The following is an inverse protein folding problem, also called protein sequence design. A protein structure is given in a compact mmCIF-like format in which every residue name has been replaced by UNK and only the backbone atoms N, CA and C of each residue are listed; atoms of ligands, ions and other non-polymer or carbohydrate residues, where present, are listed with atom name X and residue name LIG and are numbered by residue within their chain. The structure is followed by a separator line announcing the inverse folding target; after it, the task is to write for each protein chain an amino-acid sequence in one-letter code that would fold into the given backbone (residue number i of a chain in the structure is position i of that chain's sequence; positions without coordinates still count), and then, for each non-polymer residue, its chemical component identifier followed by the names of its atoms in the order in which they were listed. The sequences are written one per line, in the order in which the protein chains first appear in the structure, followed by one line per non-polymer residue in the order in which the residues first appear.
data_IF_705077868092
#
_entry.id   IF_705077868092
#
_cell.length_a   1.000
_cell.length_b   1.000
_cell.length_c   1.000
_cell.angle_alpha   90.00
_cell.angle_beta   90.00
_cell.angle_gamma   90.00
#
_symmetry.space_group_name_H-M   'P 1'
#
loop_
_entity.id
_entity.type
_entity.pdbx_description
1 polymer ?
#
# COMPACT_ATOMS: atom_id res chain seq x y z
N UNK A 1 -19.82 7.06 -19.88
CA UNK A 1 -18.14 6.29 -20.48
C UNK A 1 -18.15 4.94 -20.48
N UNK A 2 -17.87 4.66 -21.63
CA UNK A 2 -17.67 3.27 -21.05
C UNK A 2 -16.90 3.01 -19.75
N UNK A 3 -17.78 1.88 -18.75
CA UNK A 3 -17.25 0.86 -17.43
C UNK A 3 -16.06 0.33 -17.58
N UNK A 4 -14.87 1.45 -17.24
CA UNK A 4 -13.62 0.36 -17.59
C UNK A 4 -13.10 -0.55 -16.33
N UNK A 5 -12.64 -1.60 -17.39
CA UNK A 5 -13.00 -2.88 -16.25
C UNK A 5 -11.57 -2.40 -14.90
N UNK A 6 -11.96 -3.29 -13.60
CA UNK A 6 -10.83 -2.57 -12.35
C UNK A 6 -9.55 -3.46 -12.81
N UNK A 7 -9.31 -4.04 -14.29
CA UNK A 7 -7.84 -4.51 -13.72
C UNK A 7 -6.73 -4.18 -15.47
N UNK A 8 -7.99 -2.78 -16.12
CA UNK A 8 -7.39 -2.10 -17.45
C UNK A 8 -6.89 -0.97 -16.56
N UNK A 9 -6.16 -0.13 -17.46
CA UNK A 9 -5.91 1.27 -16.96
C UNK A 9 -6.10 2.46 -17.81
N UNK A 10 -7.08 3.09 -17.24
CA UNK A 10 -7.84 4.32 -18.59
C UNK A 10 -6.54 5.08 -18.93
N UNK A 11 -6.88 5.77 -19.95
CA UNK A 11 -5.79 6.80 -20.36
C UNK A 11 -5.19 7.68 -19.31
N UNK A 12 -6.49 8.30 -18.75
CA UNK A 12 -6.38 9.17 -17.67
C UNK A 12 -5.99 8.95 -15.97
N UNK A 13 -5.68 7.62 -16.03
CA UNK A 13 -5.04 7.11 -15.22
C UNK A 13 -3.40 6.82 -15.55
N UNK A 14 -3.17 6.51 -16.61
CA UNK A 14 -1.87 6.63 -17.16
C UNK A 14 -1.23 7.83 -17.46
N UNK A 15 -2.11 9.06 -17.68
CA UNK A 15 -1.59 10.13 -18.08
C UNK A 15 -0.73 10.84 -16.32
N UNK A 16 -1.57 10.27 -15.47
CA UNK A 16 -0.73 10.54 -14.20
C UNK A 16 0.29 9.53 -13.86
N UNK A 17 0.05 8.42 -14.12
CA UNK A 17 1.23 7.17 -13.74
C UNK A 17 2.84 7.91 -14.98
N UNK A 18 2.86 8.24 -15.99
CA UNK A 18 3.42 8.29 -17.33
C UNK A 18 5.08 9.22 -16.71
N UNK A 19 4.25 10.29 -16.25
CA UNK A 19 5.59 11.07 -15.75
C UNK A 19 6.22 10.62 -14.41
N UNK A 20 5.66 9.76 -13.35
CA UNK A 20 6.69 9.02 -12.70
C UNK A 20 7.27 7.61 -12.94
N UNK A 21 7.09 7.30 -14.40
CA UNK A 21 7.69 6.04 -14.52
C UNK A 21 9.52 6.33 -14.74
N UNK A 22 10.56 5.38 -14.02
CA UNK A 22 11.81 5.65 -14.02
C UNK A 22 12.31 6.15 -15.43
N UNK A 23 13.03 6.65 -15.90
CA UNK A 23 13.88 6.81 -16.76
C UNK A 23 14.66 6.16 -17.15
N UNK A 24 15.06 5.60 -18.38
CA UNK A 24 16.74 4.74 -17.88
C UNK A 24 17.94 5.79 -18.34
N UNK A 25 18.35 6.06 -17.56
CA UNK A 25 19.83 7.39 -17.68
C UNK A 25 20.61 5.90 -18.65
N UNK A 26 21.35 6.41 -19.20
CA UNK A 26 22.33 5.68 -19.82
C UNK A 26 23.61 6.43 -19.39
N UNK A 27 24.47 5.33 -18.96
CA UNK A 27 26.28 6.17 -18.29
C UNK A 27 27.00 6.71 -19.48
N UNK A 28 27.28 8.06 -19.33
CA UNK A 28 28.18 8.91 -20.29
C UNK A 28 29.36 8.41 -19.96
N UNK A 29 29.80 7.72 -18.93
CA UNK A 29 31.64 6.70 -19.52
C UNK A 29 31.54 5.61 -19.75
N UNK A 30 30.05 4.84 -20.46
CA UNK A 30 30.21 3.80 -20.65
C UNK A 30 30.98 3.38 -22.31
N UNK A 31 31.92 2.97 -22.31
CA UNK A 31 32.02 2.16 -23.87
C UNK A 31 30.84 1.29 -24.47
N UNK A 32 30.38 1.40 -25.06
CA UNK A 32 28.91 0.76 -26.29
C UNK A 32 29.51 -0.19 -26.38
N UNK A 33 29.89 -1.43 -25.66
CA UNK A 33 29.92 -3.11 -26.30
C UNK A 33 28.91 -3.49 -26.90
N UNK A 34 28.42 -3.57 -27.87
CA UNK A 34 27.72 -4.24 -28.73
C UNK A 34 27.40 -5.82 -28.66
N UNK A 35 27.16 -6.86 -27.71
CA UNK A 35 26.98 -7.87 -27.58
C UNK A 35 25.99 -8.33 -28.87
N UNK A 36 26.70 -9.60 -30.06
CA UNK A 36 25.95 -10.35 -31.10
C UNK A 36 24.85 -10.59 -29.98
N UNK A 37 23.47 -10.67 -30.93
CA UNK A 37 22.34 -11.09 -30.50
C UNK A 37 21.73 -9.88 -29.34
N UNK A 38 22.32 -9.11 -28.67
CA UNK A 38 21.78 -7.95 -28.21
C UNK A 38 20.72 -6.63 -28.26
N UNK A 39 19.39 -6.83 -28.45
CA UNK A 39 18.83 -5.59 -28.98
C UNK A 39 17.39 -5.35 -29.03
N UNK A 40 16.62 -6.59 -28.42
CA UNK A 40 15.20 -6.29 -28.24
C UNK A 40 15.09 -4.89 -27.63
N UNK A 41 14.10 -3.94 -28.73
CA UNK A 41 13.93 -3.27 -27.95
C UNK A 41 13.14 -3.58 -26.57
N UNK A 42 13.16 -1.89 -25.52
CA UNK A 42 12.59 -2.48 -24.26
C UNK A 42 11.05 -2.07 -24.67
N UNK A 43 10.12 -2.89 -23.58
CA UNK A 43 8.74 -2.90 -23.56
C UNK A 43 8.42 -1.89 -23.25
N UNK A 44 7.49 -0.67 -24.10
CA UNK A 44 6.65 0.30 -23.72
C UNK A 44 6.27 0.20 -21.98
N UNK A 45 6.71 1.36 -21.46
CA UNK A 45 6.39 1.77 -20.09
C UNK A 45 4.74 1.37 -20.01
N UNK A 46 3.74 1.81 -20.50
CA UNK A 46 2.27 1.73 -20.49
C UNK A 46 2.00 0.05 -20.04
N UNK A 47 2.39 -0.49 -21.01
CA UNK A 47 2.25 -1.88 -21.44
C UNK A 47 2.52 -2.62 -20.01
N UNK A 48 4.21 -2.94 -19.26
CA UNK A 48 4.55 -3.11 -18.43
C UNK A 48 3.13 -2.99 -17.12
N UNK A 49 3.15 -1.58 -17.03
CA UNK A 49 2.11 -0.65 -15.41
C UNK A 49 1.11 -1.68 -16.19
N UNK A 50 0.13 -1.39 -17.03
CA UNK A 50 -0.87 -2.60 -17.61
C UNK A 50 -0.62 -4.03 -16.75
N UNK A 51 0.21 -4.96 -17.19
CA UNK A 51 0.65 -5.96 -16.56
C UNK A 51 0.64 -6.15 -15.38
N UNK A 52 1.13 -5.39 -14.61
CA UNK A 52 1.32 -5.10 -12.99
C UNK A 52 0.15 -5.13 -12.65
N UNK A 53 -0.60 -3.91 -12.96
CA UNK A 53 -2.37 -3.52 -12.62
C UNK A 53 -2.89 -4.90 -12.62
N UNK A 54 -3.28 -5.73 -14.02
CA UNK A 54 -3.72 -6.90 -14.31
C UNK A 54 -3.33 -7.58 -12.97
N UNK A 55 -1.82 -8.41 -12.90
CA UNK A 55 -1.75 -9.26 -11.62
C UNK A 55 -1.88 -8.87 -10.62
N UNK A 56 -1.79 -7.67 -10.12
CA UNK A 56 -2.45 -6.91 -8.66
C UNK A 56 -3.92 -7.18 -8.67
N UNK A 57 -5.08 -6.65 -9.85
CA UNK A 57 -6.25 -6.89 -9.84
C UNK A 57 -6.32 -8.41 -9.60
N UNK A 58 -6.27 -9.57 -10.69
CA UNK A 58 -6.55 -10.14 -10.69
C UNK A 58 -6.22 -11.32 -9.69
N UNK A 59 -4.96 -11.39 -9.51
CA UNK A 59 -4.59 -12.45 -8.31
C UNK A 59 -3.48 -12.93 -8.99
N UNK A 60 -3.52 -13.07 -10.13
CA UNK A 60 -2.70 -14.42 -11.17
C UNK A 60 -0.85 -14.56 -11.07
N UNK A 61 -0.90 -16.05 -11.12
CA UNK A 61 0.65 -16.00 -11.13
C UNK A 61 1.44 -14.75 -12.13
N UNK A 62 2.74 -14.50 -12.05
CA UNK A 62 3.32 -13.58 -12.52
C UNK A 62 3.35 -14.32 -14.05
N UNK A 63 3.69 -15.58 -13.80
CA UNK A 63 3.88 -16.81 -15.33
C UNK A 63 2.62 -16.96 -16.13
N UNK A 64 1.72 -16.49 -15.11
CA UNK A 64 -0.02 -16.42 -15.95
C UNK A 64 -0.22 -15.48 -16.49
N UNK A 65 0.63 -14.41 -16.75
CA UNK A 65 0.09 -13.14 -17.28
C UNK A 65 -0.05 -13.48 -18.72
N UNK A 66 -1.16 -12.88 -19.60
CA UNK A 66 -1.65 -13.48 -20.96
C UNK A 66 -0.28 -12.99 -21.55
N UNK A 67 0.13 -13.76 -22.59
CA UNK A 67 1.64 -13.02 -23.41
C UNK A 67 1.22 -12.34 -24.50
N UNK A 68 0.27 -12.75 -24.90
CA UNK A 68 -0.58 -11.86 -26.23
C UNK A 68 -0.92 -10.90 -25.97
N UNK A 69 -1.12 -10.47 -24.72
CA UNK A 69 -1.65 -8.87 -24.33
C UNK A 69 -0.39 -8.28 -23.72
N UNK A 70 0.17 -8.59 -22.68
CA UNK A 70 1.59 -8.24 -22.17
C UNK A 70 2.69 -8.17 -22.43
N UNK A 71 2.70 -9.38 -23.21
CA UNK A 71 4.41 -10.03 -23.81
C UNK A 71 4.52 -10.68 -22.78
N UNK A 72 6.33 -10.67 -22.65
CA UNK A 72 6.48 -11.44 -21.76
C UNK A 72 6.86 -11.44 -20.27
N UNK A 73 6.15 -12.07 -19.18
CA UNK A 73 5.70 -12.48 -17.90
C UNK A 73 6.87 -11.90 -17.64
N UNK A 74 8.38 -12.68 -17.65
CA UNK A 74 9.58 -12.61 -17.23
C UNK A 74 9.80 -10.84 -16.97
N UNK A 75 9.95 -10.48 -18.41
CA UNK A 75 10.31 -9.16 -19.04
C UNK A 75 9.37 -8.06 -18.18
N UNK A 76 8.15 -8.39 -18.02
CA UNK A 76 7.33 -7.52 -16.71
C UNK A 76 7.68 -7.85 -15.81
N UNK A 77 7.53 -8.90 -15.00
CA UNK A 77 8.31 -8.73 -13.95
C UNK A 77 9.75 -8.35 -13.41
N UNK A 78 10.72 -8.83 -14.27
CA UNK A 78 12.08 -7.69 -14.43
C UNK A 78 11.61 -6.08 -14.23
N UNK A 79 10.69 -5.69 -15.31
CA UNK A 79 10.98 -4.15 -15.03
C UNK A 79 9.73 -3.92 -13.49
N UNK A 80 8.92 -4.27 -13.55
CA UNK A 80 8.47 -4.27 -12.01
C UNK A 80 9.32 -4.33 -10.62
N UNK A 81 10.88 -5.06 -10.70
CA UNK A 81 12.04 -5.49 -10.14
C UNK A 81 12.28 -4.20 -10.00
N UNK A 82 12.42 -3.64 -11.35
CA UNK A 82 13.40 -2.40 -11.52
C UNK A 82 12.75 -1.18 -10.72
N UNK A 83 11.75 -0.84 -11.22
CA UNK A 83 10.84 0.14 -11.03
C UNK A 83 10.55 0.43 -9.05
N UNK A 84 10.85 -1.12 -8.60
CA UNK A 84 10.51 -1.04 -6.92
C UNK A 84 11.70 -0.89 -6.61
N UNK A 85 13.20 -0.98 -7.32
CA UNK A 85 14.76 -0.42 -6.78
C UNK A 85 14.43 1.17 -6.80
N UNK A 86 13.91 1.28 -7.84
CA UNK A 86 13.72 2.95 -8.11
C UNK A 86 12.74 3.73 -7.10
N UNK A 87 12.36 3.31 -6.34
CA UNK A 87 11.08 3.82 -5.18
C UNK A 87 9.65 4.04 -6.36
N UNK A 88 9.59 3.73 -7.24
CA UNK A 88 8.31 4.38 -8.28
C UNK A 88 6.89 3.81 -7.56
N UNK A 89 7.05 2.85 -6.73
CA UNK A 89 5.37 2.56 -6.52
C UNK A 89 5.02 3.63 -5.12
N UNK A 90 6.47 4.05 -4.39
CA UNK A 90 6.07 4.64 -3.44
C UNK A 90 5.68 6.14 -3.55
N UNK A 91 6.70 6.35 -4.43
CA UNK A 91 6.43 8.10 -5.37
C UNK A 91 5.03 7.51 -6.25
N UNK A 92 4.71 6.83 -6.66
CA UNK A 92 3.39 6.87 -7.22
C UNK A 92 1.91 6.64 -6.25
N UNK A 93 2.48 6.52 -4.95
CA UNK A 93 1.52 6.52 -3.95
C UNK A 93 1.29 8.02 -2.65
N UNK A 94 2.52 8.49 -3.18
CA UNK A 94 3.11 10.01 -3.00
C UNK A 94 1.89 10.96 -3.21
N UNK A 95 2.31 10.54 -4.84
CA UNK A 95 1.39 11.58 -5.92
C UNK A 95 -0.36 11.31 -6.17
N UNK A 96 -0.54 9.71 -5.48
CA UNK A 96 -1.78 9.87 -5.38
C UNK A 96 -2.79 10.45 -3.88
N UNK A 97 -1.76 10.42 -2.98
CA UNK A 97 -2.12 10.97 -1.71
C UNK A 97 -1.94 13.02 -2.05
N UNK A 98 -0.86 13.08 -2.66
CA UNK A 98 -1.14 14.72 -2.84
C UNK A 98 -2.23 15.14 -3.73
N UNK A 99 -2.80 14.63 -4.98
CA UNK A 99 -3.78 14.76 -5.49
C UNK A 99 -5.27 14.46 -4.66
N UNK A 100 -5.10 13.67 -3.70
CA UNK A 100 -6.25 13.87 -2.86
C UNK A 100 -5.95 14.59 -2.14
N UNK A 101 -4.99 15.33 -1.47
CA UNK A 101 -5.00 16.46 -0.18
C UNK A 101 -5.46 17.65 -1.41
N UNK A 102 -5.25 17.75 -2.70
CA UNK A 102 -5.59 18.74 -2.92
C UNK A 102 -6.81 19.26 -3.80
N UNK A 103 -7.17 18.19 -4.26
CA UNK A 103 -8.78 17.97 -4.57
C UNK A 103 -10.05 17.91 -3.88
N UNK A 104 -9.81 16.99 -2.43
CA UNK A 104 -10.86 16.59 -1.30
C UNK A 104 -10.50 16.69 0.13
N UNK A 105 -8.96 16.88 -0.21
CA UNK A 105 -8.29 17.20 1.57
C UNK A 105 -8.26 16.27 2.86
N UNK A 106 -7.17 16.18 2.67
CA UNK A 106 -6.72 14.96 3.93
C UNK A 106 -7.63 15.33 5.38
N UNK A 107 -8.51 14.40 6.14
CA UNK A 107 -8.84 14.72 7.63
C UNK A 107 -8.20 14.37 8.20
N UNK A 108 -6.65 15.02 8.29
CA UNK A 108 -5.83 15.06 9.86
C UNK A 108 -6.92 14.73 10.95
N UNK A 109 -7.64 15.39 11.01
CA UNK A 109 -8.14 15.81 12.92
C UNK A 109 -8.25 14.21 13.23
N UNK A 110 -8.66 13.54 12.43
CA UNK A 110 -9.25 11.92 13.12
C UNK A 110 -8.51 11.51 12.52
N UNK A 111 -8.02 10.19 12.94
CA UNK A 111 -7.12 9.00 12.20
C UNK A 111 -7.24 7.94 12.46
N UNK A 112 -7.01 6.76 11.86
CA UNK A 112 -7.59 5.33 13.00
C UNK A 112 -6.54 4.70 11.88
N UNK A 113 -6.05 3.86 13.19
CA UNK A 113 -4.75 2.30 12.81
C UNK A 113 -5.24 0.80 12.95
N UNK A 114 -5.09 0.20 12.16
CA UNK A 114 -5.22 -0.96 12.10
C UNK A 114 -4.76 -1.96 11.65
N UNK A 115 -4.80 -3.14 12.13
CA UNK A 115 -3.66 -4.33 11.50
C UNK A 115 -4.67 -5.73 11.07
N UNK A 116 -3.85 -5.93 9.57
CA UNK A 116 -4.71 -7.09 9.17
C UNK A 116 -3.98 -7.85 8.58
N UNK A 117 -4.71 -9.36 9.05
CA UNK A 117 -3.76 -10.90 8.87
C UNK A 117 -3.58 -11.34 7.84
N UNK A 118 -2.75 -11.59 6.74
CA UNK A 118 -2.95 -12.33 5.37
C UNK A 118 -1.79 -13.49 5.63
N UNK A 119 -2.98 -14.62 5.28
CA UNK A 119 -1.68 -15.53 4.69
C UNK A 119 -0.72 -15.79 4.02
N UNK A 120 0.64 -16.01 4.12
CA UNK A 120 1.88 -16.17 3.09
C UNK A 120 3.03 -17.14 2.87
N UNK A 121 2.13 -18.04 2.66
CA UNK A 121 2.81 -19.35 2.25
C UNK A 121 4.33 -19.66 1.93
N UNK A 122 4.59 -18.61 0.73
CA UNK A 122 5.42 -18.72 -0.58
C UNK A 122 6.43 -18.18 0.47
N UNK A 123 6.05 -16.72 1.32
CA UNK A 123 7.23 -15.81 1.95
C UNK A 123 8.37 -15.73 3.13
N UNK A 124 9.28 -15.58 2.43
CA UNK A 124 10.72 -15.78 3.41
C UNK A 124 11.17 -14.35 4.48
N UNK A 125 10.68 -13.75 3.97
CA UNK A 125 10.54 -12.53 4.59
C UNK A 125 9.56 -11.82 5.23
N UNK A 126 9.79 -11.26 6.65
CA UNK A 126 8.41 -10.43 7.55
C UNK A 126 7.24 -11.39 7.54
N UNK A 127 7.18 -12.28 7.66
CA UNK A 127 6.34 -13.68 8.35
C UNK A 127 6.85 -14.15 9.52
N UNK A 128 5.79 -14.88 10.26
CA UNK A 128 5.76 -15.62 11.55
C UNK A 128 4.65 -16.35 11.43
N UNK A 129 4.74 -17.33 12.79
CA UNK A 129 3.53 -18.56 12.75
C UNK A 129 2.13 -17.52 12.87
N UNK A 130 1.12 -17.65 12.85
CA UNK A 130 0.02 -17.30 11.83
C UNK A 130 -1.22 -17.68 13.41
N UNK A 131 -1.22 -16.69 14.14
CA UNK A 131 -2.20 -16.69 15.56
C UNK A 131 -3.53 -17.34 15.18
N UNK A 132 -4.42 -17.08 14.20
CA UNK A 132 -5.44 -16.85 13.76
C UNK A 132 -5.73 -19.01 12.76
N UNK A 133 -4.48 -19.17 12.92
CA UNK A 133 -4.62 -20.39 12.55
C UNK A 133 -3.86 -21.44 13.74
N UNK A 134 -3.79 -20.88 14.67
CA UNK A 134 -2.68 -21.72 15.84
C UNK A 134 -1.15 -22.01 15.44
N UNK A 135 -0.56 -21.21 14.77
CA UNK A 135 0.82 -21.00 13.95
C UNK A 135 1.08 -22.24 13.12
N UNK A 136 0.08 -22.45 12.50
CA UNK A 136 -0.45 -23.54 11.26
C UNK A 136 0.80 -23.41 10.28
N UNK A 137 0.20 -22.39 10.08
CA UNK A 137 0.85 -21.30 8.45
C UNK A 137 1.29 -20.21 8.23
N UNK A 138 2.38 -19.81 7.50
CA UNK A 138 2.92 -18.39 7.88
C UNK A 138 2.06 -17.22 7.46
N UNK A 139 2.38 -16.63 7.78
CA UNK A 139 1.50 -15.30 7.96
C UNK A 139 2.33 -13.93 7.51
N UNK A 140 1.82 -13.02 7.11
CA UNK A 140 2.25 -11.56 7.35
C UNK A 140 0.91 -10.65 8.26
N UNK A 141 1.59 -9.38 8.19
CA UNK A 141 0.05 -9.05 8.79
C UNK A 141 0.60 -7.08 8.60
N UNK A 142 -0.58 -6.48 7.51
CA UNK A 142 -0.17 -5.33 7.28
C UNK A 142 -0.70 -4.23 7.66
N UNK A 143 0.07 -3.26 8.52
CA UNK A 143 -0.59 -2.12 9.81
C UNK A 143 -1.07 -1.31 8.39
N UNK A 144 -2.24 -0.48 8.49
CA UNK A 144 -2.62 0.56 8.21
C UNK A 144 -2.89 2.00 8.94
N UNK A 145 -2.45 3.35 8.76
CA UNK A 145 -3.03 4.18 9.23
C UNK A 145 -3.73 5.17 7.98
N UNK A 146 -4.99 5.44 8.54
CA UNK A 146 -5.94 6.09 7.49
C UNK A 146 -6.09 7.63 7.90
N UNK A 147 -6.97 8.11 7.21
CA UNK A 147 -6.87 9.56 7.17
C UNK A 147 -8.97 9.39 7.74
N UNK A 148 -9.75 10.17 8.10
CA UNK A 148 -10.93 10.20 8.52
C UNK A 148 -11.68 9.85 7.81
N UNK A 149 -11.73 9.92 6.89
CA UNK A 149 -12.21 9.26 5.06
C UNK A 149 -11.95 8.37 4.67
N UNK A 150 -10.93 7.14 5.03
CA UNK A 150 -10.16 5.85 4.99
C UNK A 150 -9.50 6.55 4.10
N UNK A 151 -8.71 7.16 2.89
CA UNK A 151 -7.30 7.19 2.59
C UNK A 151 -6.41 6.77 3.27
N UNK A 152 -5.40 5.79 2.67
CA UNK A 152 -3.89 5.32 3.27
C UNK A 152 -3.35 6.16 3.62
N UNK A 153 -2.45 6.26 4.64
CA UNK A 153 -1.62 7.71 4.76
C UNK A 153 -0.08 7.08 5.21
N UNK A 154 -0.20 5.56 6.09
CA UNK A 154 0.82 4.75 6.06
C UNK A 154 0.63 3.26 6.17
N UNK A 155 1.46 2.90 6.00
CA UNK A 155 1.66 1.49 5.42
C UNK A 155 2.83 0.39 6.33
N UNK A 156 2.93 -0.66 6.77
CA UNK A 156 4.09 -1.27 7.17
C UNK A 156 3.76 -2.97 7.21
N UNK A 157 4.79 -3.57 7.18
CA UNK A 157 4.21 -5.17 7.28
C UNK A 157 5.61 -5.67 8.02
N UNK A 158 4.49 -6.77 9.12
CA UNK A 158 5.01 -7.38 9.89
C UNK A 158 5.09 -8.65 10.00
N UNK A 159 5.64 -9.61 10.80
CA UNK A 159 5.23 -11.43 10.67
C UNK A 159 3.98 -10.66 11.55
N UNK A 160 3.00 -12.38 11.00
CA UNK A 160 2.17 -12.51 11.42
C UNK A 160 1.52 -12.37 13.33
N UNK A 161 2.70 -12.87 13.47
CA UNK A 161 3.21 -13.28 15.45
C UNK A 161 3.74 -11.81 16.27
N UNK A 162 4.03 -10.58 15.20
CA UNK A 162 3.98 -9.16 15.66
C UNK A 162 2.68 -9.05 16.60
N UNK A 163 2.82 -8.16 17.70
CA UNK A 163 1.89 -7.74 18.41
C UNK A 163 1.47 -6.08 17.59
N UNK A 164 0.08 -5.68 17.75
CA UNK A 164 0.31 -4.55 16.81
C UNK A 164 0.07 -3.21 17.86
N UNK A 165 0.32 -3.06 19.10
CA UNK A 165 0.77 -2.20 20.09
C UNK A 165 1.82 -2.22 19.74
N UNK A 166 3.25 -3.13 19.90
CA UNK A 166 4.54 -2.98 19.24
C UNK A 166 4.75 -2.00 17.75
N UNK A 167 3.80 -1.81 17.14
CA UNK A 167 4.03 -1.45 15.96
C UNK A 167 3.46 -0.02 15.43
N UNK A 168 2.69 0.44 17.00
CA UNK A 168 2.49 2.17 16.77
C UNK A 168 3.41 3.25 16.49
N UNK A 169 4.57 2.79 16.90
CA UNK A 169 5.32 3.80 16.38
C UNK A 169 5.87 3.58 15.04
N UNK A 170 6.24 2.62 14.49
CA UNK A 170 6.76 2.22 13.02
C UNK A 170 5.27 2.43 11.84
N UNK A 171 4.23 2.31 12.39
CA UNK A 171 3.08 3.13 11.70
C UNK A 171 3.02 4.45 11.78
N UNK A 172 3.32 5.25 12.77
CA UNK A 172 3.07 7.43 12.82
C UNK A 172 4.04 7.18 11.69
N UNK A 173 5.42 6.46 11.78
CA UNK A 173 6.71 7.15 11.42
C UNK A 173 6.90 7.21 10.02
N UNK A 174 5.97 5.83 9.43
CA UNK A 174 5.92 5.81 8.27
C UNK A 174 4.89 6.08 7.30
N UNK A 175 4.16 7.51 7.67
CA UNK A 175 3.16 8.39 6.82
C UNK A 175 4.17 9.13 5.69
N UNK A 176 3.05 8.72 4.90
CA UNK A 176 3.74 9.33 3.26
C UNK A 176 4.11 11.03 2.93
N UNK A 177 3.12 11.44 3.67
CA UNK A 177 3.61 13.46 3.47
C UNK A 177 3.27 13.97 4.92
N UNK A 178 3.86 14.87 4.72
CA UNK A 178 4.49 15.79 6.02
C UNK A 178 3.17 16.25 6.62
N UNK A 179 2.37 15.85 7.68
CA UNK A 179 1.11 16.50 8.38
C UNK A 179 1.32 17.48 8.94
N UNK A 180 0.42 18.81 8.02
CA UNK A 180 0.53 20.02 8.40
C UNK A 180 0.60 20.31 9.97
N UNK A 181 1.17 21.43 10.14
CA UNK A 181 1.20 22.10 11.52
C UNK A 181 -0.41 22.31 11.99
N UNK A 182 -1.30 21.62 12.90
CA UNK A 182 -2.25 21.60 12.73
C UNK A 182 -2.85 21.28 14.33
N UNK A 183 -3.96 21.52 14.73
CA UNK A 183 -3.91 21.01 16.28
C UNK A 183 -3.87 19.50 16.27
N UNK A 184 -3.56 18.98 17.18
CA UNK A 184 -3.51 17.61 17.60
C UNK A 184 -4.50 16.68 17.01
N UNK A 185 -3.99 15.83 15.93
CA UNK A 185 -5.27 14.78 15.50
C UNK A 185 -5.61 13.81 16.69
N UNK A 186 -6.90 13.34 16.48
CA UNK A 186 -6.41 12.05 17.52
C UNK A 186 -6.67 10.79 16.68
N UNK A 187 -5.65 9.78 17.31
CA UNK A 187 -6.12 8.29 16.86
C UNK A 187 -6.38 7.55 17.63
N UNK A 188 -7.46 6.37 16.47
CA UNK A 188 -8.43 5.85 16.98
C UNK A 188 -7.57 4.73 16.63
N UNK A 189 -7.92 3.29 17.90
CA UNK A 189 -7.38 1.84 17.75
C UNK A 189 -8.01 1.06 17.83
N UNK A 190 -7.72 0.08 17.86
CA UNK A 190 -8.50 -1.42 18.29
C UNK A 190 -7.83 -1.71 20.12
N UNK A 191 -8.60 -1.90 21.04
CA UNK A 191 -8.02 -2.19 22.14
C UNK A 191 -7.18 -3.56 22.35
N UNK A 192 -6.66 -3.98 21.02
CA UNK A 192 -5.37 -4.41 20.87
C UNK A 192 -3.93 -3.53 21.09
N UNK A 193 -4.53 -2.07 20.84
CA UNK A 193 -3.30 -1.25 21.35
C UNK A 193 -3.46 -0.69 22.65
N UNK A 194 -4.21 -1.07 23.47
CA UNK A 194 -4.74 -0.80 24.81
C UNK A 194 -3.48 -1.16 25.68
N UNK A 195 -2.43 -0.10 25.75
CA UNK A 195 -1.24 -0.08 27.06
C UNK A 195 -0.17 0.87 27.13
N UNK A 196 0.14 1.40 28.23
CA UNK A 196 1.14 2.24 28.32
C UNK A 196 1.91 2.33 27.31
N UNK A 197 2.94 1.46 27.42
CA UNK A 197 3.93 1.81 25.69
C UNK A 197 3.24 2.56 25.03
N UNK A 198 1.95 2.32 24.33
CA UNK A 198 1.06 2.46 23.05
C UNK A 198 0.89 4.00 22.99
N UNK A 199 0.22 4.74 24.32
CA UNK A 199 -0.33 5.46 24.75
C UNK A 199 1.16 6.30 24.28
N UNK A 200 2.42 6.31 25.07
CA UNK A 200 3.29 6.55 25.24
C UNK A 200 3.82 7.69 23.78
N UNK A 201 3.88 6.10 22.39
CA UNK A 201 4.09 6.30 21.12
C UNK A 201 3.37 7.40 20.74
N UNK A 202 1.94 7.22 21.04
CA UNK A 202 1.01 8.00 20.08
C UNK A 202 1.16 9.66 20.86
N UNK A 203 1.20 10.10 22.25
CA UNK A 203 1.56 10.85 22.47
C UNK A 203 3.00 11.75 22.25
N UNK A 204 3.84 10.91 22.37
CA UNK A 204 5.18 11.39 21.76
C UNK A 204 5.48 11.63 20.37
N UNK A 205 4.28 11.60 19.25
CA UNK A 205 4.00 11.78 17.82
C UNK A 205 3.08 12.79 17.99
N UNK A 206 2.75 13.35 18.80
CA UNK A 206 1.70 14.49 18.69
C UNK A 206 0.34 14.17 18.79
N UNK A 207 -0.09 12.92 18.71
CA UNK A 207 -1.64 12.44 18.64
C UNK A 207 -2.35 12.36 20.15
N UNK A 208 -3.57 12.42 20.18
CA UNK A 208 -4.52 12.68 21.28
C UNK A 208 -4.78 10.98 21.30
N UNK A 209 -5.14 9.83 22.27
CA UNK A 209 -5.63 8.55 22.24
C UNK A 209 -6.90 8.97 21.47
N UNK A 210 -7.41 8.52 20.75
CA UNK A 210 -8.67 8.27 20.74
C UNK A 210 -9.80 7.32 21.03
N UNK A 211 -9.63 7.31 22.19
CA UNK A 211 -10.17 6.48 23.56
C UNK A 211 -11.35 5.71 23.64
N UNK A 212 -11.29 4.27 22.96
CA UNK A 212 -12.38 3.33 23.31
C UNK A 212 -12.65 2.94 24.62
N UNK A 213 -13.15 4.09 26.03
CA UNK A 213 -12.87 3.12 27.23
C UNK A 213 -14.32 3.00 27.33
N UNK A 214 -14.16 1.93 28.41
CA UNK A 214 -15.31 0.56 28.50
C UNK A 214 -16.90 0.85 28.57
N UNK A 215 -17.19 2.12 29.15
CA UNK A 215 -18.76 2.03 29.14
C UNK A 215 -18.43 4.01 28.29
N UNK A 216 -20.11 3.45 27.42
CA UNK A 216 -20.41 5.18 26.89
C UNK A 216 -20.24 5.97 28.02
N UNK A 217 -19.41 6.96 28.06
CA UNK A 217 -19.67 7.96 28.98
C UNK A 217 -20.62 8.70 28.37
N UNK A 218 -21.52 9.20 29.34
CA UNK A 218 -22.87 10.02 28.62
C UNK A 218 -22.69 11.31 28.25
N UNK A 219 -22.63 12.08 27.41
CA UNK A 219 -21.61 13.45 27.17
C UNK A 219 -20.65 13.54 26.80
N UNK A 220 -20.07 12.48 25.68
CA UNK A 220 -19.04 12.80 24.03
C UNK A 220 -20.37 12.72 23.30
N UNK A 221 -19.98 13.50 22.86
CA UNK A 221 -20.79 13.24 21.38
C UNK A 221 -20.26 12.63 19.72
N UNK A 222 -18.78 12.45 19.96
CA UNK A 222 -18.28 11.36 19.20
C UNK A 222 -18.48 9.82 18.70
N UNK A 223 -19.03 9.71 17.94
CA UNK A 223 -18.93 8.34 17.64
C UNK A 223 -17.34 7.51 17.23
N UNK A 224 -16.98 6.47 17.83
CA UNK A 224 -15.71 5.60 17.12
C UNK A 224 -16.03 5.51 15.93
N UNK A 225 -14.23 5.83 15.47
CA UNK A 225 -14.43 6.00 13.72
C UNK A 225 -13.45 4.64 13.22
N UNK A 226 -13.34 3.61 14.39
CA UNK A 226 -11.90 2.95 13.82
C UNK A 226 -12.62 2.22 12.61
N UNK A 227 -13.54 2.03 12.71
CA UNK A 227 -14.20 1.34 11.22
C UNK A 227 -14.28 1.40 10.02
N UNK A 228 -13.69 2.59 9.92
CA UNK A 228 -12.56 3.91 8.72
C UNK A 228 -11.78 2.43 8.17
N UNK A 229 -10.88 2.76 8.92
CA UNK A 229 -9.20 1.46 8.94
C UNK A 229 -9.73 0.66 8.22
N UNK A 230 -10.92 0.17 8.81
CA UNK A 230 -11.43 -1.83 8.26
C UNK A 230 -12.34 -1.48 7.10
N UNK A 231 -12.74 -0.61 6.69
CA UNK A 231 -13.20 -0.78 5.09
C UNK A 231 -12.19 0.08 4.55
N UNK A 232 -11.03 0.80 4.23
CA UNK A 232 -9.93 0.42 3.89
C UNK A 232 -9.23 -0.45 3.91
N UNK A 233 -9.26 -1.74 4.74
CA UNK A 233 -9.08 -2.87 4.67
C UNK A 233 -9.79 -3.65 3.98
N UNK A 234 -10.47 -3.68 3.41
CA UNK A 234 -11.87 -4.07 2.59
C UNK A 234 -11.17 -3.88 1.23
N UNK A 235 -10.96 -2.37 0.97
CA UNK A 235 -10.66 -2.00 -0.39
C UNK A 235 -9.14 -2.39 -0.67
N UNK A 236 -8.42 -2.82 -0.01
CA UNK A 236 -7.23 -3.27 0.22
C UNK A 236 -7.64 -5.09 -0.61
N UNK A 237 -8.32 -5.39 -0.18
CA UNK A 237 -9.16 -6.83 -0.11
C UNK A 237 -9.75 -7.34 -1.57
N UNK A 238 -9.91 -6.07 -2.08
CA UNK A 238 -10.25 -6.07 -4.00
C UNK A 238 -9.42 -6.18 -4.51
N UNK A 239 -7.86 -6.00 -4.57
CA UNK A 239 -7.40 -6.66 -4.61
C UNK A 239 -6.64 -8.07 -4.75
N UNK A 240 -7.00 -8.94 -5.40
CA UNK A 240 -6.75 -10.49 -4.92
C UNK A 240 -5.60 -10.95 -4.84
N UNK A 241 -4.09 -10.25 -5.62
CA UNK A 241 -3.02 -10.14 -5.22
C UNK A 241 -2.73 -9.98 -3.80
N UNK A 242 -3.10 -9.46 -3.32
CA UNK A 242 -3.24 -9.17 -1.80
C UNK A 242 -3.69 -9.91 -0.51
N UNK A 243 -4.88 -10.39 -1.18
CA UNK A 243 -5.74 -11.43 -0.15
C UNK A 243 -4.89 -12.49 0.66
N UNK A 244 -3.51 -13.03 -0.39
CA UNK A 244 -2.89 -14.43 0.14
C UNK A 244 -1.21 -13.66 -0.65
N UNK A 245 -0.51 -13.42 0.26
CA UNK A 245 1.21 -13.03 0.53
C UNK A 245 1.62 -14.08 -0.62
N UNK A 246 1.54 -14.74 -1.58
CA UNK A 246 2.61 -15.26 -2.29
C UNK A 246 3.93 -14.84 -3.08
N UNK A 247 3.94 -12.98 -2.81
CA UNK A 247 5.53 -13.08 -3.06
C UNK A 247 6.54 -13.06 -1.90
N UNK A 248 7.96 -13.71 -2.53
CA UNK A 248 8.73 -14.28 -1.51
C UNK A 248 9.58 -12.74 -0.69
N UNK A 249 9.49 -11.59 -1.00
CA UNK A 249 10.33 -10.68 -0.43
C UNK A 249 9.30 -10.17 -0.11
N UNK A 250 9.59 -8.91 1.11
CA UNK A 250 9.15 -8.01 1.40
C UNK A 250 9.19 -6.60 0.55
N UNK A 251 10.21 -6.19 -0.43
CA UNK A 251 9.77 -5.07 -0.81
C UNK A 251 9.09 -5.84 -2.34
N UNK A 252 8.66 -6.38 -2.33
CA UNK A 252 7.72 -7.08 -3.40
C UNK A 252 6.22 -7.13 -3.40
N UNK A 253 6.35 -7.28 -2.06
CA UNK A 253 4.93 -7.00 -1.37
C UNK A 253 4.38 -5.77 -1.14
N UNK A 254 5.18 -5.16 -0.47
CA UNK A 254 5.34 -3.66 -0.08
C UNK A 254 5.05 -2.61 -1.71
N UNK A 255 5.76 -2.97 -2.77
CA UNK A 255 5.31 -2.50 -4.27
C UNK A 255 3.93 -2.76 -4.35
N UNK A 256 3.44 -3.74 -4.19
CA UNK A 256 1.95 -4.16 -4.94
C UNK A 256 1.03 -3.36 -3.85
N UNK A 257 1.61 -3.21 -2.63
CA UNK A 257 0.81 -2.81 -1.63
C UNK A 257 0.68 -1.04 -1.77
N UNK A 258 1.82 -0.47 -2.05
CA UNK A 258 2.06 1.08 -2.65
C UNK A 258 1.46 1.12 -3.55
N UNK A 259 1.09 0.29 -4.59
CA UNK A 259 0.17 0.51 -5.76
C UNK A 259 -1.25 0.51 -5.29
N UNK A 260 -1.46 -0.58 -4.65
CA UNK A 260 -2.70 -0.56 -4.27
C UNK A 260 -3.41 0.48 -3.38
N UNK A 261 -2.54 1.20 -2.84
CA UNK A 261 -2.48 2.65 -2.05
C UNK A 261 -2.98 3.66 -3.15
N UNK A 262 -2.15 3.46 -4.02
CA UNK A 262 -2.17 4.62 -5.13
C UNK A 262 -3.49 5.04 -5.83
N UNK A 263 -3.52 3.78 -5.98
CA UNK A 263 -5.21 3.46 -7.03
C UNK A 263 -6.40 3.72 -5.87
N UNK A 264 -6.47 3.50 -4.71
CA UNK A 264 -7.03 3.58 -3.65
C UNK A 264 -7.13 5.44 -3.26
N UNK A 265 -6.39 6.03 -3.33
CA UNK A 265 -6.20 7.57 -3.56
C UNK A 265 -6.57 7.96 -4.68
N UNK A 266 -6.58 7.97 -5.95
CA UNK A 266 -7.13 8.47 -6.95
C UNK A 266 -8.67 8.00 -7.30
N UNK A 267 -9.03 6.55 -6.69
CA UNK A 267 -10.34 6.41 -6.92
C UNK A 267 -11.25 7.76 -5.64
N UNK A 268 -10.24 8.16 -4.95
CA UNK A 268 -11.47 8.88 -4.01
C UNK A 268 -11.76 10.16 -4.43
N UNK A 269 -10.55 10.71 -5.49
CA UNK A 269 -10.84 12.04 -6.39
C UNK A 269 -11.86 11.48 -7.69
N UNK A 270 -11.72 10.61 -8.62
CA UNK A 270 -12.08 10.43 -9.36
C UNK A 270 -11.80 8.91 -9.88
N UNK A 271 -13.42 8.56 -10.57
CA UNK A 271 -13.65 6.91 -11.26
C UNK A 271 -12.31 6.69 -12.52
N UNK A 272 -11.41 6.32 -11.81
CA UNK A 272 -10.00 5.52 -12.55
C UNK A 272 -9.96 4.13 -12.83
#
# INVERSE_FOLDING_TARGET
MAKVRSWEVSDEFWLRVEPLIPKRQRSEDGVYKRRPGGGRKPMAPRKVFEGIVFVLRTGCQWKALPKERFGSASSVHKYFRQWLKEGFFLSLWRAGLCEYDEMEGIAWKWQSVDGSMVKAPLARQTVGPNPTDRGKKNGSKRHLLVDGLGVPLSLIVTGANRHDVSQVAAVLDAVVLVQPKQDTPYLYADKGYDGQPAQEEILSRGYAPGVSRKKRRRGRPWKNRRWVVEVTHSWFNRFRKLLVRYEKFTDSYEALLHLAAAIICWRKVAPI
#
